data_IF_697687410331
#
_entry.id   IF_697687410331
#
_cell.length_a   1.000
_cell.length_b   1.000
_cell.length_c   1.000
_cell.angle_alpha   90.00
_cell.angle_beta   90.00
_cell.angle_gamma   90.00
#
_symmetry.space_group_name_H-M   'P 1'
#
loop_
_entity.id
_entity.type
_entity.pdbx_description
1 polymer ?
#
# COMPACT_ATOMS: atom_id res chain seq x y z
N UNK A 1 -38.15 -2.64 -9.75
CA UNK A 1 -37.12 -3.19 -9.99
C UNK A 1 -36.27 -3.10 -11.17
N UNK A 2 -36.98 -2.88 -12.99
CA UNK A 2 -36.02 -3.34 -13.69
C UNK A 2 -34.88 -2.31 -13.92
N UNK A 3 -35.54 -1.21 -13.94
CA UNK A 3 -34.76 0.17 -13.88
C UNK A 3 -33.50 0.70 -12.49
N UNK A 4 -34.28 -0.18 -11.41
CA UNK A 4 -33.28 0.01 -10.42
C UNK A 4 -31.86 -1.19 -10.07
N UNK A 5 -31.99 -2.16 -11.09
CA UNK A 5 -31.33 -3.18 -11.08
C UNK A 5 -30.33 -2.78 -12.11
N UNK A 6 -30.45 -2.13 -13.17
CA UNK A 6 -29.72 -1.20 -14.24
C UNK A 6 -29.32 -0.13 -13.63
N UNK A 7 -29.55 0.68 -12.62
CA UNK A 7 -28.91 1.67 -12.14
C UNK A 7 -28.05 1.19 -11.16
N UNK A 8 -28.09 -0.14 -10.48
CA UNK A 8 -27.28 -0.48 -9.65
C UNK A 8 -25.68 -1.12 -10.47
N UNK A 9 -26.14 -1.71 -11.35
CA UNK A 9 -25.22 -2.48 -12.38
C UNK A 9 -24.51 -1.36 -12.95
N UNK A 10 -25.06 -0.13 -13.37
CA UNK A 10 -24.01 1.12 -13.21
C UNK A 10 -23.13 1.42 -12.14
N UNK A 11 -23.51 1.91 -11.23
CA UNK A 11 -23.08 2.16 -9.96
C UNK A 11 -21.64 1.37 -9.81
N UNK A 12 -21.75 -0.08 -9.59
CA UNK A 12 -21.27 -1.23 -9.40
C UNK A 12 -19.98 -1.34 -10.41
N UNK A 13 -20.10 -1.37 -12.00
CA UNK A 13 -18.91 -0.98 -12.51
C UNK A 13 -18.80 0.37 -12.57
N UNK A 14 -18.97 1.52 -11.65
CA UNK A 14 -18.46 2.71 -11.59
C UNK A 14 -17.35 2.54 -10.14
N UNK A 15 -18.27 1.92 -9.65
CA UNK A 15 -17.38 1.45 -8.15
C UNK A 15 -16.24 0.63 -8.43
N UNK A 16 -16.51 -0.10 -9.25
CA UNK A 16 -15.01 -1.24 -9.41
C UNK A 16 -14.09 -0.27 -10.12
N UNK A 17 -14.36 0.28 -11.50
CA UNK A 17 -13.36 0.90 -11.96
C UNK A 17 -12.36 2.14 -11.80
N UNK A 18 -13.09 2.89 -9.99
CA UNK A 18 -12.73 3.19 -9.03
C UNK A 18 -11.79 2.62 -7.96
N UNK A 19 -12.40 1.56 -7.85
CA UNK A 19 -11.46 0.72 -6.90
C UNK A 19 -10.00 0.39 -7.51
N UNK A 20 -10.32 0.04 -8.77
CA UNK A 20 -8.90 -0.43 -9.53
C UNK A 20 -7.83 0.28 -9.74
N UNK A 21 -8.23 1.90 -10.11
CA UNK A 21 -7.26 2.92 -10.27
C UNK A 21 -6.90 3.41 -8.64
N UNK A 22 -7.71 3.47 -7.75
CA UNK A 22 -6.81 3.27 -6.47
C UNK A 22 -5.75 2.43 -6.07
N UNK A 23 -6.06 0.91 -6.64
CA UNK A 23 -5.26 -0.30 -6.55
C UNK A 23 -3.96 0.40 -7.53
N UNK A 24 -4.05 0.27 -8.71
CA UNK A 24 -3.12 0.90 -8.84
C UNK A 24 -2.52 1.58 -8.80
N UNK A 25 -2.90 2.94 -7.97
CA UNK A 25 -2.30 3.99 -7.51
C UNK A 25 -1.25 3.55 -5.99
N UNK A 26 -1.94 2.54 -5.39
CA UNK A 26 -1.18 2.34 -4.44
C UNK A 26 -0.23 0.83 -4.75
N UNK A 27 -0.34 0.36 -5.77
CA UNK A 27 0.84 -0.79 -5.80
C UNK A 27 1.98 0.18 -6.27
N UNK A 28 2.01 1.22 -7.13
CA UNK A 28 2.90 1.96 -7.53
C UNK A 28 3.65 2.77 -5.92
N UNK A 29 2.85 3.34 -5.35
CA UNK A 29 3.69 3.65 -3.97
C UNK A 29 4.01 3.13 -3.06
N UNK A 30 3.90 1.61 -3.10
CA UNK A 30 4.15 0.65 -2.44
C UNK A 30 5.72 -0.08 -2.81
N UNK A 31 5.77 0.43 -4.19
CA UNK A 31 6.74 -0.12 -5.27
C UNK A 31 8.22 0.56 -4.61
N UNK A 32 7.58 1.87 -4.47
CA UNK A 32 8.66 2.84 -4.17
C UNK A 32 9.52 2.80 -2.64
N UNK A 33 8.36 3.03 -1.54
CA UNK A 33 8.21 2.52 -0.21
C UNK A 33 9.42 1.35 -0.23
N UNK A 34 8.90 0.14 -0.95
CA UNK A 34 9.57 -1.26 -0.65
C UNK A 34 11.27 -0.99 -1.07
N UNK A 35 11.49 -0.02 -2.25
CA UNK A 35 12.75 -0.01 -2.54
C UNK A 35 13.50 1.12 -1.62
N UNK A 36 12.70 2.09 -0.69
CA UNK A 36 13.44 3.00 0.20
C UNK A 36 13.51 2.18 1.31
N UNK A 37 12.79 1.09 1.60
CA UNK A 37 13.01 0.32 2.97
C UNK A 37 14.25 -0.56 2.13
N UNK A 38 14.27 -1.20 0.97
CA UNK A 38 15.59 -1.81 0.85
C UNK A 38 16.77 -0.98 0.79
N UNK A 39 16.76 -0.29 0.24
CA UNK A 39 17.86 0.74 0.28
C UNK A 39 18.31 1.35 1.97
N UNK A 40 17.57 1.18 3.02
CA UNK A 40 17.78 1.32 4.50
C UNK A 40 18.43 0.14 4.89
N UNK A 41 18.14 -0.47 4.41
CA UNK A 41 18.66 -1.93 4.85
C UNK A 41 19.80 -2.45 4.39
N UNK A 42 19.96 -1.99 3.18
CA UNK A 42 21.13 -2.51 2.85
C UNK A 42 22.51 -1.88 3.71
N UNK A 43 21.86 0.02 3.95
CA UNK A 43 22.94 0.79 4.34
C UNK A 43 23.50 0.18 5.99
N UNK A 44 21.92 -0.16 6.46
CA UNK A 44 22.56 -0.72 7.58
C UNK A 44 23.29 -2.04 7.64
N UNK A 45 23.44 -2.97 6.71
CA UNK A 45 24.13 -3.92 6.58
C UNK A 45 25.77 -3.49 5.79
N UNK A 46 25.57 -2.93 5.22
CA UNK A 46 27.00 -2.09 5.23
C UNK A 46 28.03 -1.39 6.39
N UNK A 47 26.97 -0.48 7.12
CA UNK A 47 27.53 -0.15 8.31
C UNK A 47 27.90 -1.29 9.31
N UNK A 48 27.03 -2.44 9.38
CA UNK A 48 27.44 -3.18 9.98
C UNK A 48 28.42 -4.14 9.98
N UNK A 49 28.72 -4.60 8.63
CA UNK A 49 29.98 -4.82 7.88
C UNK A 49 31.37 -4.07 8.25
N UNK A 50 31.09 -2.71 7.93
CA UNK A 50 32.39 -1.78 8.53
C UNK A 50 33.03 -1.84 9.65
N UNK A 51 32.31 -2.13 10.99
CA UNK A 51 32.31 -2.15 12.31
C UNK A 51 33.03 -4.02 12.42
N UNK A 52 32.25 -4.92 11.49
CA UNK A 52 32.85 -6.45 12.19
C UNK A 52 34.00 -6.44 11.34
N UNK A 53 35.02 -5.53 10.68
CA UNK A 53 36.20 -6.51 10.03
C UNK A 53 37.19 -6.94 11.36
N UNK A 54 37.24 -8.27 11.26
CA UNK A 54 38.52 -8.90 11.91
C UNK A 54 39.55 -8.80 11.55
N UNK A 55 40.52 -7.88 10.94
CA UNK A 55 41.72 -7.42 10.54
C UNK A 55 42.33 -6.95 11.70
N UNK A 56 43.73 -7.25 12.12
CA UNK A 56 44.38 -6.97 13.38
C UNK A 56 44.73 -5.55 12.86
N UNK A 57 44.17 -4.50 14.44
CA UNK A 57 44.33 -3.26 14.58
C UNK A 57 45.48 -2.42 13.73
N UNK A 58 45.33 -1.58 13.16
CA UNK A 58 45.91 -0.22 12.58
C UNK A 58 45.19 0.89 12.87
N UNK A 59 46.02 2.14 12.93
CA UNK A 59 45.56 3.21 12.90
C UNK A 59 45.19 3.63 11.49
N UNK A 60 45.60 3.73 10.89
CA UNK A 60 45.58 3.78 9.62
C UNK A 60 44.21 2.88 9.05
N UNK A 61 44.03 1.61 8.95
CA UNK A 61 42.38 1.02 9.20
C UNK A 61 41.51 1.72 10.28
N UNK A 62 42.13 2.19 10.79
CA UNK A 62 40.70 2.34 11.97
C UNK A 62 40.12 3.85 11.43
N UNK A 63 41.29 4.45 11.05
CA UNK A 63 40.81 6.26 10.63
C UNK A 63 40.06 5.99 8.95
N UNK A 64 40.26 5.02 8.35
CA UNK A 64 39.21 4.40 6.97
C UNK A 64 37.81 4.02 7.38
N UNK A 65 38.20 2.72 8.28
CA UNK A 65 36.90 2.63 8.73
C UNK A 65 35.76 3.21 9.10
N UNK A 66 36.63 4.81 9.79
CA UNK A 66 35.72 6.01 10.81
C UNK A 66 35.24 6.52 9.62
N UNK A 67 35.66 6.84 8.67
CA UNK A 67 35.50 7.61 7.29
C UNK A 67 34.36 7.41 6.63
N UNK A 68 34.47 5.81 6.12
CA UNK A 68 33.84 5.04 5.35
C UNK A 68 32.19 5.02 6.51
N UNK A 69 32.26 4.79 7.46
CA UNK A 69 31.30 4.18 8.42
C UNK A 69 30.36 6.03 8.52
N UNK A 70 31.43 6.47 8.82
CA UNK A 70 30.59 8.44 8.72
C UNK A 70 29.87 8.53 7.28
N UNK A 71 30.42 8.64 6.23
CA UNK A 71 29.45 8.67 4.92
C UNK A 71 28.31 7.93 5.14
N UNK A 72 28.65 6.30 5.20
CA UNK A 72 27.52 5.29 5.18
C UNK A 72 26.25 6.08 6.36
N UNK A 73 26.73 6.40 7.58
CA UNK A 73 25.56 7.47 8.48
C UNK A 73 24.85 8.35 7.80
N UNK A 74 25.52 9.14 7.26
CA UNK A 74 24.78 10.34 6.77
C UNK A 74 24.00 9.82 5.27
N UNK A 75 24.40 8.45 4.78
CA UNK A 75 23.71 8.31 3.49
C UNK A 75 22.80 7.71 4.21
N UNK A 76 22.53 7.06 5.13
CA UNK A 76 21.65 5.75 6.20
C UNK A 76 20.54 7.50 6.36
N UNK A 77 21.15 7.98 7.17
CA UNK A 77 20.21 9.48 7.55
C UNK A 77 19.16 9.93 6.72
N UNK A 78 19.87 10.06 5.64
CA UNK A 78 19.06 11.05 4.32
C UNK A 78 17.78 9.73 3.63
N UNK A 79 18.68 8.22 3.51
CA UNK A 79 17.48 7.32 3.21
C UNK A 79 16.09 6.97 4.14
N UNK A 80 16.72 7.19 5.43
CA UNK A 80 15.56 7.55 6.87
C UNK A 80 14.81 8.56 6.39
N UNK A 81 14.73 9.22 6.31
CA UNK A 81 14.45 11.10 5.95
C UNK A 81 13.38 10.60 4.77
N UNK A 82 13.78 10.34 3.71
CA UNK A 82 13.31 9.87 2.66
C UNK A 82 12.01 9.17 2.44
N UNK A 83 12.16 7.53 3.38
CA UNK A 83 11.21 6.86 3.71
C UNK A 83 10.30 7.61 4.79
N UNK A 84 10.73 8.26 5.54
CA UNK A 84 9.82 8.65 6.25
C UNK A 84 8.78 9.48 5.97
N UNK A 85 9.59 10.59 4.74
CA UNK A 85 8.75 11.73 3.77
C UNK A 85 7.52 10.82 3.08
N UNK A 86 7.91 8.82 2.63
CA UNK A 86 6.95 8.99 1.84
C UNK A 86 5.44 7.74 2.74
N UNK A 87 5.72 7.76 3.90
CA UNK A 87 4.82 6.77 4.69
C UNK A 87 3.51 7.52 4.51
N UNK A 88 3.55 8.47 4.87
CA UNK A 88 1.97 9.63 5.15
C UNK A 88 1.39 9.76 3.63
N UNK A 89 2.23 9.53 2.75
CA UNK A 89 1.49 9.57 1.52
C UNK A 89 1.00 7.80 0.75
N UNK A 90 1.88 7.02 1.39
CA UNK A 90 1.77 5.48 1.04
C UNK A 90 0.53 5.15 2.28
N UNK A 91 0.02 5.03 3.70
CA UNK A 91 -1.25 5.35 4.05
C UNK A 91 -2.42 6.26 3.99
N UNK A 92 -1.89 7.32 3.09
CA UNK A 92 -3.11 7.75 2.44
C UNK A 92 -3.84 7.09 1.47
N UNK A 93 -3.22 6.69 0.24
CA UNK A 93 -3.32 6.05 -0.69
C UNK A 93 -4.08 4.79 0.00
N UNK A 94 -3.14 3.73 0.86
CA UNK A 94 -4.03 2.53 1.19
C UNK A 94 -5.24 2.86 2.01
N UNK A 95 -5.78 3.71 2.21
CA UNK A 95 -6.70 4.48 3.45
C UNK A 95 -7.66 4.40 1.89
N UNK A 96 -7.48 5.80 1.16
CA UNK A 96 -8.03 5.60 -0.17
C UNK A 96 -8.84 4.36 -0.85
N UNK A 97 -7.92 3.39 -1.36
CA UNK A 97 -7.93 2.15 -1.56
C UNK A 97 -8.67 0.97 -1.33
N UNK A 98 -8.64 0.45 0.53
CA UNK A 98 -9.22 -0.08 1.03
C UNK A 98 -10.89 0.50 0.96
N UNK A 99 -11.17 1.70 1.28
CA UNK A 99 -12.56 2.55 1.02
C UNK A 99 -13.18 2.55 -0.42
N UNK A 100 -12.53 2.86 -1.27
CA UNK A 100 -13.37 2.38 -2.66
C UNK A 100 -13.21 0.81 -2.75
N UNK A 101 -12.70 -0.24 -2.72
CA UNK A 101 -12.89 -1.76 -2.50
C UNK A 101 -13.73 -1.61 -1.86
N UNK A 102 -14.00 -1.42 -0.60
CA UNK A 102 -15.01 -1.60 0.45
C UNK A 102 -16.14 -0.99 -0.57
N UNK A 103 -16.82 -0.06 -0.81
CA UNK A 103 -17.36 0.43 -1.56
C UNK A 103 -17.69 -0.29 -2.85
N UNK A 104 -17.01 -0.68 -3.77
CA UNK A 104 -17.40 -1.67 -4.97
C UNK A 104 -17.89 -3.12 -4.36
N UNK A 105 -17.24 -3.93 -2.86
CA UNK A 105 -18.15 -5.31 -2.73
C UNK A 105 -19.35 -4.84 -2.11
N UNK A 106 -19.61 -3.42 -1.70
CA UNK A 106 -20.73 -2.84 -0.82
C UNK A 106 -22.07 -2.87 -1.81
N UNK A 107 -21.97 -2.42 -3.02
CA UNK A 107 -22.79 -2.24 -4.42
C UNK A 107 -22.70 -3.32 -4.72
N UNK A 108 -21.93 -4.74 -4.69
CA UNK A 108 -21.89 -5.63 -5.53
C UNK A 108 -23.12 -6.76 -4.40
N UNK A 109 -22.98 -6.62 -3.24
CA UNK A 109 -23.76 -7.25 -2.16
C UNK A 109 -24.69 -6.64 -2.39
N UNK A 110 -25.16 -5.40 -2.87
CA UNK A 110 -26.62 -4.94 -2.80
C UNK A 110 -26.92 -5.41 -3.84
N UNK A 111 -26.28 -5.64 -5.02
CA UNK A 111 -27.23 -6.21 -6.13
C UNK A 111 -27.64 -7.90 -5.70
N UNK A 112 -26.78 -8.38 -4.86
CA UNK A 112 -26.70 -9.70 -4.88
C UNK A 112 -28.13 -10.29 -3.93
N UNK A 113 -28.64 -8.96 -2.71
CA UNK A 113 -29.90 -9.34 -2.26
C UNK A 113 -30.66 -9.05 -3.05
N UNK A 114 -30.70 -8.04 -4.05
CA UNK A 114 -32.07 -7.50 -4.73
C UNK A 114 -31.97 -8.65 -5.79
N UNK A 115 -30.88 -9.33 -6.38
CA UNK A 115 -31.67 -10.84 -7.00
C UNK A 115 -32.37 -11.54 -6.04
N UNK A 116 -31.46 -11.86 -5.06
CA UNK A 116 -32.38 -13.15 -4.41
C UNK A 116 -33.21 -12.96 -3.50
N UNK A 117 -33.46 -11.89 -3.35
CA UNK A 117 -35.17 -11.64 -2.92
C UNK A 117 -36.05 -12.01 -3.88
N UNK A 118 -36.91 -13.32 -3.24
CA UNK A 118 -37.94 -14.05 -3.57
C UNK A 118 -39.11 -12.71 -4.26
N UNK A 119 -40.21 -12.45 -4.92
CA UNK A 119 -41.55 -12.44 -5.42
C UNK A 119 -42.62 -12.77 -4.79
N UNK A 120 -42.22 -12.46 -2.83
CA UNK A 120 -42.98 -12.44 -1.99
C UNK A 120 -44.33 -11.86 -1.79
N UNK A 121 -43.72 -10.31 -2.84
CA UNK A 121 -45.30 -9.77 -2.24
C UNK A 121 -46.26 -9.79 -3.36
N UNK A 122 -46.19 -10.90 -4.80
CA UNK A 122 -47.36 -11.54 -5.22
C UNK A 122 -48.44 -12.59 -4.85
N UNK A 123 -48.74 -12.38 -3.83
CA UNK A 123 -49.46 -13.59 -3.33
C UNK A 123 -50.38 -13.29 -1.63
N UNK A 124 -50.54 -12.47 -1.52
CA UNK A 124 -52.09 -11.79 -0.20
C UNK A 124 -53.08 -11.20 -1.26
N UNK A 125 -53.45 -11.74 -2.26
CA UNK A 125 -54.71 -10.82 -2.59
C UNK A 125 -55.73 -12.16 -2.52
N UNK A 126 -56.41 -12.35 -0.94
CA UNK A 126 -58.03 -13.18 -1.31
C UNK A 126 -58.75 -13.93 -1.54
N UNK A 127 -59.64 -14.53 -1.54
CA UNK A 127 -60.67 -14.00 -0.21
C UNK A 127 -60.37 -14.91 0.86
#
# INVERSE_FOLDING_TARGET
>A
MRRQKALLAGLERIARLKADLEMQRLAVLRTHVGAAERRVAQLKAELDTIYRTDTSFTLAGARLANALAGECCRALLTAEQELAGMLPGYELARQAAAREFGRAEAVRALQQRLASKPRADQGSAQP
#
